data_IF_080436918532
#
_entry.id   IF_080436918532
#
_cell.length_a   1.000
_cell.length_b   1.000
_cell.length_c   1.000
_cell.angle_alpha   90.00
_cell.angle_beta   90.00
_cell.angle_gamma   90.00
#
_symmetry.space_group_name_H-M   'P 1'
#
loop_
_entity.id
_entity.type
_entity.pdbx_description
1 polymer ?
#
# COMPACT_ATOMS: atom_id res chain seq x y z
N UNK A 1 16.13 36.50 11.18
CA UNK A 1 16.17 35.01 11.27
C UNK A 1 15.40 34.76 10.14
N UNK A 2 15.81 33.90 9.24
CA UNK A 2 14.53 33.31 8.30
C UNK A 2 14.05 32.69 8.35
N UNK A 3 12.79 33.06 8.37
CA UNK A 3 11.53 32.17 8.85
C UNK A 3 11.16 30.68 8.06
N UNK A 4 11.86 29.91 8.58
CA UNK A 4 11.43 28.30 7.83
C UNK A 4 10.19 28.17 7.25
N UNK A 5 9.94 28.01 5.88
CA UNK A 5 8.64 27.81 5.49
C UNK A 5 8.46 26.27 5.30
N UNK A 6 7.00 26.16 5.34
CA UNK A 6 6.60 24.45 5.62
C UNK A 6 6.36 24.81 3.95
N UNK A 7 6.23 23.88 3.03
CA UNK A 7 5.63 23.41 1.74
C UNK A 7 4.59 22.68 1.95
N UNK A 8 3.13 22.77 1.41
CA UNK A 8 2.05 22.15 1.60
C UNK A 8 1.37 21.73 0.75
N UNK A 9 0.73 20.18 0.67
CA UNK A 9 -0.79 19.94 -0.64
C UNK A 9 -1.70 20.01 -0.05
N UNK A 10 -2.85 21.28 -0.40
CA UNK A 10 -4.40 20.91 0.26
C UNK A 10 -4.92 20.50 -0.94
N UNK A 11 -5.81 19.54 0.02
CA UNK A 11 -7.20 19.23 -1.11
C UNK A 11 -8.02 20.34 -1.58
N UNK A 12 -8.09 20.76 -2.87
CA UNK A 12 -8.43 22.15 -3.21
C UNK A 12 -10.29 22.07 -3.58
N UNK A 13 -10.21 20.45 -3.94
CA UNK A 13 -11.34 20.32 -4.66
C UNK A 13 -11.55 18.45 -4.80
N UNK A 14 -12.78 17.90 -4.76
CA UNK A 14 -12.96 16.81 -5.04
C UNK A 14 -12.96 15.79 -6.66
N UNK A 15 -12.13 15.01 -6.66
CA UNK A 15 -12.08 14.67 -8.06
C UNK A 15 -13.01 13.92 -8.57
N UNK A 16 -13.36 13.83 -9.62
CA UNK A 16 -14.25 13.43 -10.56
C UNK A 16 -13.59 12.63 -11.58
N UNK A 17 -13.66 11.18 -11.19
CA UNK A 17 -11.92 10.02 -12.47
C UNK A 17 -11.00 10.72 -11.62
N UNK A 18 -9.88 10.49 -12.33
CA UNK A 18 -8.77 10.61 -11.82
C UNK A 18 -8.31 12.40 -11.28
N UNK A 19 -7.45 11.90 -9.98
CA UNK A 19 -6.95 13.28 -9.49
C UNK A 19 -6.27 14.31 -10.36
N UNK A 20 -5.75 15.04 -11.02
CA UNK A 20 -4.88 16.22 -11.22
C UNK A 20 -4.24 17.06 -10.41
N UNK A 21 -3.29 17.73 -11.19
CA UNK A 21 -2.94 18.58 -10.05
C UNK A 21 -3.50 19.83 -9.61
N UNK A 22 -4.83 20.05 -10.13
CA UNK A 22 -5.67 21.37 -10.30
C UNK A 22 -6.64 20.67 -8.68
N UNK A 23 -6.78 19.01 -8.22
CA UNK A 23 -7.43 18.40 -7.37
C UNK A 23 -6.41 18.86 -5.90
N UNK A 24 -5.49 19.35 -6.25
CA UNK A 24 -4.68 20.51 -5.17
C UNK A 24 -4.28 21.90 -5.13
N UNK A 25 -4.30 22.38 -4.17
CA UNK A 25 -3.52 23.55 -3.67
C UNK A 25 -2.16 23.33 -3.10
N UNK A 26 -0.75 23.90 -3.76
CA UNK A 26 0.31 24.28 -2.84
C UNK A 26 0.32 25.64 -2.53
N UNK A 27 0.98 25.41 -1.28
CA UNK A 27 0.85 26.79 -0.48
C UNK A 27 2.48 26.96 0.51
N UNK A 28 2.44 27.68 0.98
CA UNK A 28 3.57 28.08 1.88
C UNK A 28 3.49 29.02 2.77
N UNK A 29 3.42 27.87 3.86
CA UNK A 29 3.08 28.57 5.51
C UNK A 29 4.62 29.16 6.07
N UNK A 30 4.45 29.69 7.20
CA UNK A 30 5.87 30.06 8.53
C UNK A 30 5.61 28.47 9.16
N UNK A 31 6.48 27.93 9.55
CA UNK A 31 7.04 26.86 9.99
C UNK A 31 6.96 27.48 11.96
N UNK A 32 5.63 26.56 12.27
CA UNK A 32 5.42 27.04 13.77
C UNK A 32 6.01 26.33 14.80
N UNK A 33 5.76 26.87 16.12
CA UNK A 33 6.43 26.21 17.06
C UNK A 33 5.44 24.79 18.30
N UNK A 34 5.91 23.94 18.82
CA UNK A 34 4.96 22.82 19.31
C UNK A 34 4.59 23.92 20.60
N UNK A 35 3.16 23.45 20.45
CA UNK A 35 2.54 23.74 21.41
C UNK A 35 2.75 22.82 22.43
N UNK A 36 2.14 22.86 23.83
CA UNK A 36 2.34 21.52 24.79
C UNK A 36 1.82 20.23 24.06
N UNK A 37 2.32 18.84 24.59
CA UNK A 37 1.70 17.79 23.98
C UNK A 37 1.85 17.84 22.18
N UNK A 38 2.45 18.88 22.19
CA UNK A 38 2.71 18.50 20.07
C UNK A 38 4.42 18.44 20.14
N UNK A 39 4.56 17.69 18.85
CA UNK A 39 6.16 18.37 18.09
C UNK A 39 6.10 18.97 16.79
N UNK A 40 7.27 19.00 16.06
CA UNK A 40 7.55 19.27 14.89
C UNK A 40 8.31 18.09 14.25
N UNK A 41 8.20 17.83 13.22
CA UNK A 41 8.63 16.88 12.62
C UNK A 41 8.77 17.55 11.42
N UNK A 42 9.89 17.47 10.58
CA UNK A 42 10.33 17.45 9.38
C UNK A 42 10.44 16.16 8.70
N UNK A 43 9.60 16.22 7.52
CA UNK A 43 9.45 15.39 6.72
C UNK A 43 10.26 14.73 5.78
N UNK A 44 10.76 13.53 5.93
CA UNK A 44 11.59 13.20 5.04
C UNK A 44 11.46 12.14 3.78
N UNK A 45 10.70 11.31 3.90
CA UNK A 45 9.91 10.93 3.12
C UNK A 45 8.23 10.54 3.40
N UNK A 46 7.60 10.38 2.55
CA UNK A 46 5.97 9.97 2.23
C UNK A 46 5.23 9.00 1.32
N UNK A 47 4.59 8.64 2.18
CA UNK A 47 3.97 7.41 1.45
C UNK A 47 2.73 7.70 0.67
N UNK A 48 3.31 6.87 -0.67
CA UNK A 48 2.27 7.56 -1.98
C UNK A 48 1.13 6.07 -2.27
N UNK A 49 0.06 6.01 -1.78
CA UNK A 49 -1.00 4.68 -1.61
C UNK A 49 -1.97 5.16 -2.43
N UNK A 50 -2.38 4.18 -3.12
CA UNK A 50 -3.90 4.17 -4.11
C UNK A 50 -5.00 4.78 -2.91
N UNK A 51 -4.79 4.26 -1.68
CA UNK A 51 -6.07 4.75 -0.95
C UNK A 51 -6.32 6.03 -0.60
N UNK A 52 -5.52 7.21 -1.00
CA UNK A 52 -5.08 8.33 -1.16
C UNK A 52 -6.53 8.84 -2.21
N UNK A 53 -6.45 8.44 -2.87
CA UNK A 53 -8.02 8.45 -3.98
C UNK A 53 -8.75 8.58 -3.43
N UNK A 54 -9.03 7.06 -2.60
CA UNK A 54 -10.79 7.40 -1.83
C UNK A 54 -10.55 8.05 -0.80
N UNK A 55 -9.76 8.87 -0.13
CA UNK A 55 -9.66 9.44 1.28
C UNK A 55 -10.32 10.77 0.83
N UNK A 56 -9.64 11.53 -0.94
CA UNK A 56 -10.65 12.52 -1.41
C UNK A 56 -11.90 12.36 -1.93
N UNK A 57 -13.14 11.49 -1.18
CA UNK A 57 -14.48 11.42 -1.78
C UNK A 57 -15.01 11.45 -0.43
N UNK A 58 -16.16 12.08 -0.71
CA UNK A 58 -16.64 11.87 0.56
C UNK A 58 -17.62 10.47 0.63
N UNK A 59 -18.73 10.19 1.92
CA UNK A 59 -19.28 9.18 2.01
C UNK A 59 -18.66 8.21 2.87
N UNK A 60 -19.32 7.30 3.07
CA UNK A 60 -19.11 6.08 4.32
C UNK A 60 -17.52 5.74 4.20
N UNK A 61 -16.50 5.52 4.89
CA UNK A 61 -15.62 4.65 4.44
C UNK A 61 -15.24 4.48 5.88
N UNK A 62 -13.80 3.59 5.95
CA UNK A 62 -13.31 2.95 7.36
C UNK A 62 -12.26 4.12 7.72
N UNK A 63 -12.22 5.50 7.02
CA UNK A 63 -11.49 6.65 7.65
C UNK A 63 -12.52 7.85 7.26
N UNK A 64 -12.00 9.12 8.05
CA UNK A 64 -13.11 10.36 7.90
C UNK A 64 -12.26 10.66 6.66
N UNK A 65 -12.71 11.25 5.25
CA UNK A 65 -12.23 11.81 4.45
C UNK A 65 -11.58 12.86 4.57
N UNK A 66 -10.51 13.67 3.74
CA UNK A 66 -9.98 14.61 3.88
C UNK A 66 -10.63 15.82 4.13
N UNK A 67 -10.42 16.50 4.46
CA UNK A 67 -11.43 18.08 4.30
C UNK A 67 -10.70 19.14 3.10
N UNK A 68 -11.40 19.55 2.61
CA UNK A 68 -11.47 21.22 1.17
C UNK A 68 -10.46 21.95 1.93
N UNK A 69 -9.19 21.97 1.68
CA UNK A 69 -8.46 23.35 2.27
C UNK A 69 -7.47 22.78 3.45
N UNK A 70 -7.99 21.31 3.89
CA UNK A 70 -6.58 20.51 4.90
C UNK A 70 -5.64 20.39 3.94
N UNK A 71 -4.23 19.58 4.72
CA UNK A 71 -3.31 19.32 4.27
C UNK A 71 -3.78 17.67 3.68
N UNK A 72 -2.95 17.06 2.66
CA UNK A 72 -3.73 16.11 1.55
C UNK A 72 -2.80 15.09 2.79
N UNK A 73 -3.91 13.97 3.39
CA UNK A 73 -3.31 12.70 4.19
C UNK A 73 -2.08 12.07 3.61
N UNK A 74 -0.97 11.85 4.11
CA UNK A 74 0.04 11.06 3.54
C UNK A 74 0.55 10.55 5.40
N UNK A 75 1.21 8.79 4.89
CA UNK A 75 1.83 8.64 6.26
C UNK A 75 3.18 8.87 5.63
N UNK A 76 4.11 8.87 6.67
CA UNK A 76 5.55 9.34 6.43
C UNK A 76 6.34 8.60 7.27
N UNK A 77 7.68 9.12 6.87
CA UNK A 77 8.85 9.01 7.95
C UNK A 77 9.38 10.28 8.13
N UNK A 78 10.17 10.96 9.33
CA UNK A 78 10.87 12.31 9.71
C UNK A 78 11.21 12.31 10.99
N UNK A 79 12.20 13.33 10.82
CA UNK A 79 12.74 13.59 11.98
C UNK A 79 12.23 14.58 12.96
N UNK A 80 11.89 14.29 14.32
CA UNK A 80 11.43 15.06 15.29
C UNK A 80 12.79 16.45 15.48
N UNK A 81 12.31 17.72 15.19
CA UNK A 81 13.07 18.83 14.92
C UNK A 81 12.96 19.71 16.28
N UNK A 82 11.86 19.67 16.80
CA UNK A 82 11.23 20.43 18.23
C UNK A 82 10.25 19.53 18.68
N UNK A 83 10.26 20.14 20.46
CA UNK A 83 9.07 18.73 20.73
C UNK A 83 8.91 19.11 22.16
N UNK A 84 7.57 19.44 22.56
CA UNK A 84 6.81 19.52 23.65
C UNK A 84 5.97 18.37 24.38
N UNK A 85 6.40 17.31 24.01
CA UNK A 85 5.79 15.73 24.05
C UNK A 85 7.00 15.22 24.77
N UNK A 86 6.39 14.54 25.94
CA UNK A 86 7.49 13.44 26.64
C UNK A 86 8.01 12.50 25.79
N UNK A 87 7.00 12.08 25.32
CA UNK A 87 7.42 10.54 24.39
C UNK A 87 8.07 10.51 23.45
N UNK A 88 8.20 11.80 22.71
CA UNK A 88 9.32 12.24 21.49
C UNK A 88 10.00 13.30 21.42
N UNK A 89 11.31 12.96 21.48
CA UNK A 89 12.64 14.06 21.95
C UNK A 89 13.06 14.30 20.32
N UNK A 90 13.84 15.57 20.54
CA UNK A 90 13.94 16.23 19.20
C UNK A 90 16.07 15.24 18.68
N UNK A 91 15.83 14.78 17.72
CA UNK A 91 16.07 14.09 17.00
C UNK A 91 15.51 12.50 17.23
N UNK A 92 14.64 12.21 17.73
CA UNK A 92 14.02 10.63 17.10
C UNK A 92 13.61 10.74 15.73
N UNK A 93 13.64 9.34 15.22
CA UNK A 93 12.77 9.41 14.00
C UNK A 93 11.49 8.81 14.00
N UNK A 94 10.24 9.43 13.22
CA UNK A 94 9.20 8.82 13.57
C UNK A 94 8.65 8.50 12.48
N UNK A 95 7.31 7.39 12.23
CA UNK A 95 6.72 7.10 11.32
C UNK A 95 5.20 7.57 12.05
N UNK A 96 4.03 8.19 11.07
CA UNK A 96 2.64 8.85 11.38
C UNK A 96 2.51 9.29 10.22
N UNK A 97 1.17 10.14 10.35
CA UNK A 97 0.35 10.42 9.58
C UNK A 97 0.85 12.23 9.17
N UNK A 98 1.91 12.08 8.62
CA UNK A 98 2.46 13.44 8.54
C UNK A 98 1.97 14.64 7.31
N UNK A 99 1.06 14.21 6.52
CA UNK A 99 0.81 14.91 5.68
C UNK A 99 1.93 15.41 4.20
N UNK A 100 0.64 15.83 3.54
CA UNK A 100 1.90 16.22 1.96
C UNK A 100 2.63 17.31 2.38
N UNK A 101 3.44 17.71 3.10
CA UNK A 101 4.15 18.84 3.63
C UNK A 101 5.53 18.85 3.82
N UNK A 102 6.70 19.50 4.50
CA UNK A 102 7.97 19.53 4.40
C UNK A 102 7.85 19.29 5.97
N UNK A 103 7.03 20.14 6.77
CA UNK A 103 7.09 20.03 8.24
C UNK A 103 5.45 19.60 9.07
N UNK A 104 5.30 18.33 9.64
CA UNK A 104 3.95 18.42 10.48
C UNK A 104 4.48 18.60 11.90
N UNK A 105 3.46 19.64 12.33
CA UNK A 105 3.47 20.38 13.65
C UNK A 105 1.89 19.64 13.98
N UNK A 106 2.01 19.04 15.64
CA UNK A 106 0.70 18.71 16.04
C UNK A 106 1.44 17.56 17.00
N UNK A 107 0.01 16.99 17.75
CA UNK A 107 0.19 15.97 18.49
C UNK A 107 0.64 14.74 17.53
N UNK A 108 1.08 13.77 18.35
CA UNK A 108 1.98 12.60 17.59
C UNK A 108 0.25 11.53 17.65
N UNK A 109 -0.31 11.69 17.43
CA UNK A 109 -1.08 10.70 17.47
C UNK A 109 -1.18 9.29 16.66
N UNK A 110 -0.95 8.14 17.46
CA UNK A 110 -0.55 6.94 16.72
C UNK A 110 0.59 7.03 15.99
N UNK A 111 1.51 7.96 16.31
CA UNK A 111 3.72 7.79 16.01
C UNK A 111 3.72 7.03 16.28
N UNK A 112 4.61 6.37 16.25
CA UNK A 112 5.95 5.61 16.33
C UNK A 112 6.87 5.56 16.17
N UNK A 113 8.06 5.49 17.12
CA UNK A 113 9.54 5.80 16.75
C UNK A 113 9.43 4.67 15.78
N UNK A 114 10.73 4.83 14.82
CA UNK A 114 11.83 3.67 13.99
C UNK A 114 13.09 4.53 14.01
N UNK A 115 14.28 3.12 14.07
CA UNK A 115 15.45 3.30 13.68
C UNK A 115 16.32 3.21 12.18
N UNK A 116 16.74 4.17 12.39
CA UNK A 116 17.22 4.30 11.05
C UNK A 116 18.82 3.46 10.56
N UNK A 117 19.14 2.67 12.05
CA UNK A 117 20.41 1.62 12.27
C UNK A 117 19.68 0.40 11.92
N UNK A 118 18.46 0.34 11.99
CA UNK A 118 17.66 -1.30 11.71
C UNK A 118 17.80 -1.40 9.87
N UNK A 119 16.73 -0.25 9.67
CA UNK A 119 16.73 -0.48 8.19
C UNK A 119 16.32 0.92 7.70
N UNK A 120 17.00 1.31 6.40
CA UNK A 120 16.16 2.23 5.53
C UNK A 120 15.40 2.78 5.90
N UNK A 121 15.22 4.70 6.30
CA UNK A 121 13.71 4.95 6.59
C UNK A 121 12.61 4.63 5.50
N UNK A 122 12.64 4.59 4.28
CA UNK A 122 11.60 3.78 2.88
C UNK A 122 11.41 2.71 3.50
N UNK A 123 11.79 2.01 3.91
CA UNK A 123 11.33 0.53 4.75
C UNK A 123 10.08 0.55 5.49
N UNK A 124 10.24 1.37 6.41
CA UNK A 124 8.89 2.06 7.51
C UNK A 124 7.86 2.31 6.95
N UNK A 125 7.63 2.34 5.34
CA UNK A 125 6.89 2.76 4.81
C UNK A 125 5.92 1.81 3.40
N UNK A 126 6.97 0.30 3.61
CA UNK A 126 7.12 -0.71 2.73
C UNK A 126 7.08 -1.52 3.52
N UNK A 127 7.79 -2.51 3.73
CA UNK A 127 7.79 -3.89 4.32
C UNK A 127 7.41 -3.69 5.71
N UNK A 128 7.84 -2.68 7.05
CA UNK A 128 8.15 -2.74 7.72
C UNK A 128 7.04 -1.54 8.04
N UNK A 129 6.42 -1.05 7.54
CA UNK A 129 5.13 -0.20 7.49
C UNK A 129 3.83 -0.86 7.54
N UNK A 130 2.78 0.10 6.84
CA UNK A 130 1.38 -0.18 6.78
C UNK A 130 1.38 -0.73 5.59
N UNK A 131 2.03 -1.13 4.03
CA UNK A 131 2.05 -2.01 3.66
C UNK A 131 2.63 -3.28 3.71
N UNK A 132 3.05 -3.69 4.68
CA UNK A 132 3.80 -4.78 5.23
C UNK A 132 2.62 -5.10 5.89
N UNK A 133 2.29 -4.42 7.14
CA UNK A 133 1.25 -5.46 7.68
C UNK A 133 -0.20 -5.75 7.38
N UNK A 134 -0.53 -4.76 5.95
CA UNK A 134 -1.77 -5.23 5.01
C UNK A 134 -1.35 -6.30 4.46
N UNK A 135 0.15 -7.08 3.50
CA UNK A 135 0.13 -7.79 3.25
C UNK A 135 0.29 -9.18 4.32
N UNK A 136 1.13 -8.66 5.46
CA UNK A 136 0.94 -9.78 6.70
C UNK A 136 -0.50 -10.18 6.98
N UNK A 137 -1.25 -9.16 7.33
CA UNK A 137 -2.87 -9.82 8.23
C UNK A 137 -3.65 -10.02 7.20
N UNK A 138 -3.90 -9.53 5.98
CA UNK A 138 -4.71 -10.05 4.38
C UNK A 138 -3.76 -11.47 4.28
N UNK A 139 -3.21 -11.52 4.00
CA UNK A 139 -2.78 -12.74 3.57
C UNK A 139 -3.08 -13.86 4.65
N UNK A 140 -1.88 -13.76 6.29
CA UNK A 140 -2.42 -14.81 7.12
C UNK A 140 -3.65 -15.03 7.67
N UNK A 141 -4.36 -14.09 8.01
CA UNK A 141 -5.66 -14.24 8.56
C UNK A 141 -6.59 -14.69 7.68
N UNK A 142 -6.83 -13.59 7.01
CA UNK A 142 -8.30 -13.88 5.85
C UNK A 142 -8.08 -14.83 4.68
N UNK A 143 -6.56 -14.78 4.12
CA UNK A 143 -6.02 -15.48 3.14
C UNK A 143 -6.13 -17.02 3.91
N UNK A 144 -5.56 -17.29 4.95
CA UNK A 144 -4.77 -17.89 5.84
C UNK A 144 -4.28 -19.79 4.82
N UNK A 145 -3.59 -19.20 4.10
CA UNK A 145 -2.38 -20.05 2.91
C UNK A 145 -1.80 -21.46 3.94
N UNK A 146 -2.25 -22.45 2.81
CA UNK A 146 -1.32 -23.80 3.25
C UNK A 146 -0.37 -23.93 2.72
N UNK A 147 0.48 -25.01 3.30
CA UNK A 147 1.81 -25.57 2.98
C UNK A 147 1.04 -26.22 1.33
N UNK A 148 1.34 -25.86 0.31
CA UNK A 148 1.28 -26.38 -0.76
C UNK A 148 -0.03 -25.96 -1.52
N UNK A 149 -0.70 -24.91 -1.14
CA UNK A 149 -1.86 -23.76 -1.97
C UNK A 149 -1.48 -23.24 -2.89
N UNK A 150 -2.11 -22.93 -4.29
CA UNK A 150 -1.65 -22.03 -4.86
C UNK A 150 -2.42 -20.79 -4.71
N UNK A 151 -1.48 -19.59 -4.39
CA UNK A 151 -1.56 -18.19 -4.00
C UNK A 151 -1.55 -16.95 -5.55
N UNK A 152 -2.70 -16.74 -5.65
CA UNK A 152 -2.17 -16.01 -6.93
C UNK A 152 -2.61 -14.47 -6.24
N UNK A 153 -1.84 -13.22 -6.77
CA UNK A 153 -2.10 -11.97 -6.50
C UNK A 153 -2.09 -11.26 -7.57
N UNK A 154 -2.75 -10.24 -7.24
CA UNK A 154 -2.82 -9.28 -8.38
C UNK A 154 -2.35 -7.89 -7.79
N UNK A 155 -1.44 -6.88 -8.71
CA UNK A 155 -0.33 -5.92 -8.62
C UNK A 155 0.50 -6.43 -7.76
N UNK A 156 1.01 -7.65 -8.34
CA UNK A 156 1.67 -8.75 -7.56
C UNK A 156 3.54 -7.68 -7.15
N UNK A 157 3.58 -7.20 -8.47
CA UNK A 157 4.81 -6.00 -8.22
C UNK A 157 4.75 -4.57 -7.37
N UNK A 158 3.54 -4.41 -6.98
CA UNK A 158 3.45 -3.43 -5.81
C UNK A 158 3.75 -3.46 -4.56
N UNK A 159 3.54 -2.58 -3.89
CA UNK A 159 3.72 -2.74 -1.96
C UNK A 159 3.60 -3.81 -1.73
N UNK A 160 2.19 -3.67 -1.76
CA UNK A 160 1.59 -5.13 -0.73
C UNK A 160 1.67 -6.57 -1.87
N UNK A 161 1.77 -6.76 -3.11
CA UNK A 161 1.53 -7.87 -3.56
C UNK A 161 2.66 -8.45 -3.06
N UNK A 162 3.93 -7.47 -3.50
CA UNK A 162 5.43 -8.21 -3.35
C UNK A 162 5.87 -8.83 -2.14
N UNK A 163 4.99 -8.17 -0.98
CA UNK A 163 5.15 -8.24 0.47
C UNK A 163 4.99 -9.43 0.47
N UNK A 164 2.83 -9.43 0.34
CA UNK A 164 2.29 -10.88 0.56
C UNK A 164 2.72 -12.70 -0.15
N UNK A 165 3.16 -11.58 -1.65
CA UNK A 165 3.36 -13.06 -2.52
C UNK A 165 4.61 -13.83 -1.75
N UNK A 166 5.86 -13.48 -1.06
CA UNK A 166 7.07 -13.41 -0.27
C UNK A 166 6.83 -14.10 0.65
N UNK A 167 5.91 -13.60 1.70
CA UNK A 167 5.35 -14.29 2.90
C UNK A 167 4.93 -15.86 2.69
N UNK A 168 3.49 -15.60 1.25
CA UNK A 168 3.35 -16.66 0.84
C UNK A 168 4.29 -18.31 0.50
N UNK A 169 5.43 -17.66 -0.26
CA UNK A 169 6.50 -18.26 -0.31
C UNK A 169 7.17 -19.28 0.94
N UNK A 170 7.32 -18.08 2.10
CA UNK A 170 7.82 -18.17 3.54
C UNK A 170 6.87 -19.46 3.89
N UNK A 171 5.58 -19.50 3.65
CA UNK A 171 4.60 -20.45 4.30
C UNK A 171 4.34 -22.04 3.01
N UNK A 172 5.13 -21.98 2.43
CA UNK A 172 5.22 -23.13 1.40
C UNK A 172 4.41 -23.34 0.15
N UNK A 173 3.63 -22.09 -0.31
CA UNK A 173 3.16 -22.08 -1.35
C UNK A 173 3.63 -21.68 -2.56
N UNK A 174 2.56 -22.26 -3.58
CA UNK A 174 3.20 -22.25 -4.89
C UNK A 174 2.29 -20.56 -5.36
N UNK A 175 3.00 -19.74 -5.06
CA UNK A 175 2.65 -18.46 -5.68
C UNK A 175 2.60 -17.84 -7.37
N UNK A 176 1.45 -17.33 -7.76
CA UNK A 176 1.56 -17.04 -9.05
C UNK A 176 1.39 -15.34 -8.57
N UNK A 177 2.16 -14.06 -9.20
CA UNK A 177 1.84 -12.95 -9.99
C UNK A 177 0.77 -12.57 -10.97
N UNK A 178 -0.18 -11.97 -10.91
CA UNK A 178 -0.46 -10.60 -11.97
C UNK A 178 0.38 -9.45 -11.83
N UNK A 179 0.64 -8.93 -12.53
CA UNK A 179 2.12 -7.86 -12.93
C UNK A 179 1.95 -7.22 -14.19
N UNK A 180 2.11 -6.02 -14.59
CA UNK A 180 1.67 -5.48 -16.09
C UNK A 180 3.02 -4.91 -16.57
N UNK A 181 3.48 -5.63 -17.86
CA UNK A 181 4.83 -5.45 -18.81
C UNK A 181 5.90 -6.62 -17.92
N UNK A 182 6.64 -7.16 -18.59
CA UNK A 182 7.67 -8.08 -18.60
C UNK A 182 8.50 -8.38 -17.60
N UNK A 183 9.53 -6.81 -17.48
CA UNK A 183 10.37 -6.71 -16.21
C UNK A 183 9.61 -6.77 -14.85
N UNK A 184 8.17 -6.67 -15.11
CA UNK A 184 7.63 -6.78 -13.57
C UNK A 184 7.53 -8.21 -13.73
N UNK A 185 7.30 -9.19 -14.56
CA UNK A 185 6.88 -10.01 -14.42
C UNK A 185 8.36 -11.17 -14.39
N UNK A 186 9.69 -10.70 -14.84
CA UNK A 186 10.78 -10.78 -14.74
C UNK A 186 10.84 -10.82 -12.91
N UNK A 187 11.41 -9.39 -12.99
CA UNK A 187 11.49 -9.47 -10.92
C UNK A 187 10.70 -10.31 -10.21
N UNK A 188 9.02 -10.25 -10.47
CA UNK A 188 8.84 -11.78 -9.50
C UNK A 188 9.51 -12.62 -9.34
N UNK A 189 9.83 -13.42 -10.57
CA UNK A 189 10.33 -14.58 -10.50
C UNK A 189 11.71 -14.52 -10.17
N UNK A 190 12.73 -13.46 -10.29
CA UNK A 190 14.33 -13.57 -10.63
C UNK A 190 14.74 -13.37 -9.21
N UNK A 191 13.56 -12.20 -8.70
CA UNK A 191 14.22 -11.77 -7.29
C UNK A 191 13.61 -11.99 -6.42
N UNK A 192 12.19 -12.20 -6.13
CA UNK A 192 11.04 -12.58 -5.36
C UNK A 192 10.78 -14.08 -5.56
N UNK A 193 11.12 -14.96 -6.35
CA UNK A 193 10.75 -16.25 -5.92
C UNK A 193 9.65 -16.66 -6.57
N UNK A 194 8.80 -15.96 -7.04
CA UNK A 194 7.65 -16.29 -7.85
C UNK A 194 7.63 -17.61 -8.35
N UNK A 195 6.60 -18.50 -8.28
CA UNK A 195 6.68 -19.65 -9.13
C UNK A 195 6.27 -19.68 -10.63
N UNK A 196 5.49 -18.43 -11.00
CA UNK A 196 4.70 -18.00 -12.10
C UNK A 196 4.63 -16.83 -11.95
N UNK A 197 4.41 -16.05 -13.34
CA UNK A 197 3.62 -14.93 -13.51
C UNK A 197 3.05 -14.35 -14.50
N UNK A 198 2.38 -13.49 -14.56
CA UNK A 198 1.53 -13.32 -15.70
C UNK A 198 1.00 -12.14 -15.81
N UNK A 199 1.67 -11.31 -17.12
CA UNK A 199 1.45 -10.04 -17.75
C UNK A 199 0.01 -9.94 -18.61
N UNK A 200 -0.70 -8.91 -17.63
CA UNK A 200 -1.99 -8.72 -17.92
C UNK A 200 -2.05 -7.50 -19.43
N UNK A 201 -0.27 -7.02 -19.55
CA UNK A 201 -0.52 -5.71 -20.67
C UNK A 201 -0.39 -6.66 -21.82
N UNK A 202 0.26 -7.74 -21.82
CA UNK A 202 0.77 -8.69 -23.14
C UNK A 202 -0.09 -10.10 -23.15
N UNK A 203 -1.00 -10.46 -22.31
CA UNK A 203 -1.61 -11.67 -22.50
C UNK A 203 -2.76 -11.88 -22.35
N UNK A 204 -4.08 -12.59 -22.36
CA UNK A 204 -5.18 -12.75 -22.02
C UNK A 204 -5.26 -13.28 -20.30
N UNK A 205 -5.22 -12.73 -19.51
CA UNK A 205 -5.61 -13.27 -18.07
C UNK A 205 -6.13 -14.41 -17.71
N UNK A 206 -7.36 -15.04 -18.28
CA UNK A 206 -7.81 -16.89 -18.44
C UNK A 206 -6.95 -16.97 -18.67
N UNK A 207 -6.21 -17.23 -19.89
CA UNK A 207 -5.18 -18.01 -20.87
C UNK A 207 -3.71 -18.31 -19.75
N UNK A 208 -3.61 -17.02 -19.48
CA UNK A 208 -2.32 -17.09 -18.29
C UNK A 208 -2.10 -18.21 -16.98
N UNK A 209 -3.60 -17.91 -16.49
CA UNK A 209 -4.33 -18.67 -15.29
C UNK A 209 -4.25 -19.71 -15.44
N UNK A 210 -4.67 -20.38 -16.35
CA UNK A 210 -4.86 -22.06 -17.29
C UNK A 210 -3.47 -22.20 -17.09
N UNK A 211 -2.68 -21.52 -17.31
CA UNK A 211 -0.93 -22.26 -17.73
C UNK A 211 -0.59 -21.92 -16.46
N UNK A 212 -0.03 -20.80 -15.80
CA UNK A 212 0.16 -21.58 -14.32
C UNK A 212 -0.06 -21.80 -13.26
N UNK A 213 -1.67 -22.20 -13.28
CA UNK A 213 -2.17 -22.61 -11.92
C UNK A 213 -3.00 -23.52 -12.67
N UNK A 214 -2.41 -24.58 -13.37
CA UNK A 214 -3.37 -25.52 -14.16
C UNK A 214 -4.26 -26.96 -12.74
N UNK A 215 -3.54 -26.44 -11.55
CA UNK A 215 -4.85 -27.45 -10.28
C UNK A 215 -5.77 -26.06 -9.74
N UNK A 216 -5.65 -24.61 -10.18
CA UNK A 216 -6.78 -24.01 -9.88
C UNK A 216 -5.96 -23.24 -8.60
N UNK A 217 -6.99 -22.40 -8.26
CA UNK A 217 -6.73 -21.00 -7.46
C UNK A 217 -7.30 -20.86 -5.90
N UNK A 218 -7.02 -21.32 -4.85
CA UNK A 218 -6.84 -21.89 -3.26
C UNK A 218 -7.09 -20.03 -2.38
N UNK A 219 -5.82 -19.39 -2.98
CA UNK A 219 -6.31 -18.00 -2.47
C UNK A 219 -6.11 -17.25 -3.60
N UNK A 220 -6.59 -16.13 -3.57
CA UNK A 220 -6.69 -15.18 -4.44
C UNK A 220 -6.46 -14.07 -3.50
N UNK A 221 -5.37 -13.31 -3.45
CA UNK A 221 -5.48 -11.61 -3.18
C UNK A 221 -5.34 -10.60 -4.18
N UNK A 222 -6.35 -9.41 -3.82
CA UNK A 222 -6.53 -9.01 -4.52
C UNK A 222 -6.56 -7.53 -4.49
N UNK A 223 -5.65 -6.79 -4.89
CA UNK A 223 -5.30 -5.52 -5.16
C UNK A 223 -5.77 -4.48 -6.05
N UNK A 224 -6.66 -5.00 -7.44
CA UNK A 224 -6.73 -4.23 -8.24
C UNK A 224 -8.56 -4.73 -8.58
N UNK A 225 -9.02 -5.58 -8.57
CA UNK A 225 -10.32 -6.05 -8.48
C UNK A 225 -10.64 -5.86 -10.28
N UNK A 226 -12.11 -5.77 -10.91
CA UNK A 226 -12.63 -5.48 -12.06
C UNK A 226 -12.24 -7.28 -12.84
N UNK A 227 -11.81 -6.96 -14.13
CA UNK A 227 -11.98 -7.64 -15.36
C UNK A 227 -10.77 -9.25 -14.38
N UNK A 228 -9.78 -8.37 -13.57
CA UNK A 228 -8.52 -9.29 -13.07
C UNK A 228 -9.54 -10.20 -12.16
N UNK A 229 -9.88 -9.71 -11.18
CA UNK A 229 -10.94 -10.44 -10.11
C UNK A 229 -11.95 -11.16 -10.76
N UNK A 230 -12.74 -10.93 -11.84
CA UNK A 230 -13.71 -12.00 -12.53
C UNK A 230 -12.80 -13.26 -13.11
N UNK A 231 -11.62 -12.84 -13.65
CA UNK A 231 -11.18 -13.67 -14.79
C UNK A 231 -10.50 -14.72 -13.41
N UNK A 232 -9.65 -14.70 -12.23
CA UNK A 232 -9.38 -15.47 -11.22
C UNK A 232 -10.82 -16.33 -10.49
N UNK A 233 -11.83 -15.34 -10.73
CA UNK A 233 -13.14 -16.02 -9.91
C UNK A 233 -13.68 -17.07 -11.21
N UNK A 234 -13.47 -17.17 -12.04
CA UNK A 234 -13.30 -18.48 -12.93
C UNK A 234 -12.39 -19.95 -12.64
N UNK A 235 -11.33 -19.58 -11.77
CA UNK A 235 -10.53 -20.68 -11.35
C UNK A 235 -10.65 -21.33 -10.09
N UNK A 236 -11.20 -20.75 -9.19
CA UNK A 236 -11.40 -21.38 -7.72
C UNK A 236 -11.62 -22.88 -7.78
N UNK A 237 -10.35 -22.86 -6.54
CA UNK A 237 -10.43 -23.97 -6.26
C UNK A 237 -11.94 -24.29 -4.90
N UNK A 238 -11.84 -25.62 -4.70
CA UNK A 238 -12.78 -25.43 -3.38
C UNK A 238 -12.80 -25.12 -2.54
N UNK A 239 -13.43 -24.07 -1.64
CA UNK A 239 -13.58 -23.93 -0.43
C UNK A 239 -12.08 -22.66 -0.27
N UNK A 240 -11.94 -22.30 -1.39
CA UNK A 240 -11.09 -20.83 -1.83
C UNK A 240 -11.49 -19.79 -1.42
N UNK A 241 -9.91 -19.18 -0.94
CA UNK A 241 -10.69 -17.82 -0.62
C UNK A 241 -9.76 -16.52 -0.86
N UNK A 242 -11.25 -16.03 -1.12
CA UNK A 242 -10.61 -14.49 -2.00
C UNK A 242 -10.18 -13.11 -1.04
N UNK A 243 -8.91 -12.74 -1.09
CA UNK A 243 -8.95 -11.36 0.16
C UNK A 243 -9.22 -10.24 -0.59
N UNK A 244 -10.07 -9.36 -0.40
CA UNK A 244 -9.99 -8.35 -0.62
C UNK A 244 -9.59 -6.85 -0.51
N UNK A 245 -8.45 -6.74 -0.79
CA UNK A 245 -7.08 -5.78 -0.34
C UNK A 245 -7.36 -4.74 -0.49
N UNK A 246 -7.52 -4.38 -2.01
CA UNK A 246 -8.18 -3.23 -2.89
C UNK A 246 -8.63 -3.07 -4.39
N UNK A 247 -9.11 -2.20 -4.53
CA UNK A 247 -9.36 -2.40 -6.16
C UNK A 247 -8.96 -1.29 -6.84
N UNK A 248 -8.39 -1.27 -7.19
CA UNK A 248 -7.43 -0.17 -7.73
C UNK A 248 -7.78 0.56 -9.06
N UNK A 249 -8.01 -0.59 -9.90
CA UNK A 249 -8.82 -0.65 -11.19
C UNK A 249 -10.00 0.55 -11.24
N UNK A 250 -10.64 0.34 -9.99
CA UNK A 250 -11.85 1.00 -9.94
C UNK A 250 -11.90 2.49 -9.03
N UNK A 251 -10.74 2.89 -8.21
CA UNK A 251 -10.84 4.04 -7.93
C UNK A 251 -11.13 5.54 -8.70
N UNK A 252 -10.39 4.95 -9.70
CA UNK A 252 -11.03 6.49 -10.32
C UNK A 252 -12.00 6.25 -11.42
N UNK A 253 -13.01 5.44 -11.17
CA UNK A 253 -14.30 5.34 -12.25
C UNK A 253 -15.60 6.57 -12.15
N UNK A 254 -15.69 6.99 -12.70
CA UNK A 254 -17.02 7.87 -13.13
C UNK A 254 -17.95 7.33 -12.57
N UNK A 255 -18.83 5.91 -13.01
CA UNK A 255 -19.62 6.07 -12.93
C UNK A 255 -19.65 4.41 -11.50
N UNK A 256 -20.74 3.89 -10.79
CA UNK A 256 -20.94 2.85 -10.03
C UNK A 256 -19.68 1.79 -10.64
N UNK A 257 -19.88 0.96 -9.83
CA UNK A 257 -18.46 -0.15 -9.84
C UNK A 257 -19.47 -0.96 -9.88
N UNK A 258 -18.99 -1.87 -11.13
CA UNK A 258 -19.97 -3.25 -11.58
C UNK A 258 -19.31 -3.79 -10.77
N UNK A 259 -20.15 -5.31 -10.05
CA UNK A 259 -19.84 -6.43 -9.27
C UNK A 259 -19.20 -7.30 -10.47
N UNK A 260 -18.52 -8.61 -10.09
CA UNK A 260 -18.29 -9.46 -11.03
C UNK A 260 -18.95 -10.47 -11.66
N UNK A 261 -19.02 -11.05 -12.88
CA UNK A 261 -19.87 -11.62 -13.66
C UNK A 261 -19.71 -12.90 -13.11
N UNK A 262 -18.64 -13.52 -12.45
CA UNK A 262 -18.41 -14.77 -12.39
C UNK A 262 -18.41 -14.76 -11.20
N UNK A 263 -19.24 -14.43 -9.92
CA UNK A 263 -19.35 -14.51 -8.50
C UNK A 263 -20.19 -16.01 -7.93
N UNK A 264 -20.75 -16.51 -8.75
CA UNK A 264 -21.29 -18.08 -8.93
C UNK A 264 -20.22 -18.91 -8.45
N UNK A 265 -18.94 -18.61 -9.05
CA UNK A 265 -17.92 -19.81 -8.85
C UNK A 265 -17.94 -19.99 -7.09
N UNK A 266 -18.42 -18.84 -6.11
CA UNK A 266 -18.40 -18.73 -4.86
C UNK A 266 -19.42 -19.84 -4.08
N UNK A 267 -20.47 -19.56 -5.14
CA UNK A 267 -21.64 -20.71 -4.51
C UNK A 267 -21.07 -22.17 -5.04
N UNK A 268 -20.21 -22.52 -6.40
CA UNK A 268 -20.22 -23.68 -6.67
C UNK A 268 -18.95 -24.37 -5.93
N UNK A 269 -18.11 -23.14 -5.65
CA UNK A 269 -16.95 -23.89 -4.80
C UNK A 269 -17.13 -23.67 -3.32
N UNK A 270 -18.22 -23.49 -2.72
CA UNK A 270 -17.97 -23.22 -1.64
C UNK A 270 -17.18 -22.12 -1.16
N UNK A 271 -16.58 -21.12 -1.86
CA UNK A 271 -15.38 -20.45 -1.16
C UNK A 271 -15.98 -19.40 -0.90
N UNK A 272 -15.08 -18.59 -0.29
CA UNK A 272 -15.44 -17.20 0.62
C UNK A 272 -14.63 -16.23 -0.03
N UNK A 273 -15.14 -15.21 -0.34
CA UNK A 273 -14.81 -13.78 -0.45
C UNK A 273 -15.20 -12.37 0.46
N UNK A 274 -13.67 -12.03 1.28
CA UNK A 274 -14.03 -11.17 2.53
C UNK A 274 -12.93 -9.76 2.08
N UNK A 275 -13.67 -8.91 2.62
CA UNK A 275 -12.80 -7.83 2.83
C UNK A 275 -12.25 -7.68 4.22
N UNK A 276 -10.79 -6.65 3.77
CA UNK A 276 -10.29 -6.51 5.18
C UNK A 276 -9.72 -4.82 5.15
N UNK A 277 -9.65 -4.62 6.21
CA UNK A 277 -8.63 -3.46 6.84
C UNK A 277 -7.82 -3.54 7.97
N UNK A 278 -6.68 -2.95 7.49
CA UNK A 278 -5.63 -3.26 8.50
C UNK A 278 -5.41 -3.12 9.30
N UNK A 279 -6.12 -1.68 9.97
CA UNK A 279 -6.18 -1.09 11.57
C UNK A 279 -7.17 -1.71 12.25
N UNK A 280 -7.68 -2.87 12.03
CA UNK A 280 -8.37 -3.96 12.61
C UNK A 280 -6.99 -4.65 13.36
N UNK A 281 -6.24 -4.59 13.46
CA UNK A 281 -4.67 -5.56 13.65
C UNK A 281 -4.03 -4.44 14.15
N UNK A 282 -4.48 -3.47 14.45
CA UNK A 282 -3.35 -2.29 15.13
C UNK A 282 -2.42 -3.10 16.30
N UNK A 283 -2.83 -3.60 17.48
CA UNK A 283 -2.62 -3.98 18.33
C UNK A 283 -1.36 -5.13 17.98
N UNK A 284 -1.53 -5.75 17.28
CA UNK A 284 -0.54 -6.91 16.89
C UNK A 284 0.56 -6.88 16.01
N UNK A 285 0.40 -5.24 15.70
CA UNK A 285 1.49 -4.65 14.65
C UNK A 285 3.04 -4.95 14.94
N UNK A 286 3.48 -4.67 16.42
CA UNK A 286 4.61 -4.78 16.60
C UNK A 286 5.24 -6.18 16.71
N UNK A 287 4.30 -7.68 16.94
CA UNK A 287 4.70 -8.60 16.67
C UNK A 287 4.97 -9.15 15.82
N UNK A 288 3.66 -8.15 14.50
CA UNK A 288 4.39 -8.77 12.87
C UNK A 288 5.52 -8.31 12.67
N UNK A 289 5.75 -6.88 12.88
CA UNK A 289 6.64 -6.16 12.74
C UNK A 289 8.16 -6.48 13.02
N UNK A 290 7.85 -7.56 13.93
CA UNK A 290 9.33 -8.24 14.42
C UNK A 290 9.43 -8.96 13.94
N UNK A 291 8.62 -10.20 13.31
CA UNK A 291 8.74 -11.18 12.16
C UNK A 291 8.96 -11.39 11.20
N UNK A 292 8.51 -10.42 10.68
CA UNK A 292 8.76 -9.29 9.17
C UNK A 292 10.46 -9.45 9.38
N UNK A 293 11.05 -8.42 10.44
CA UNK A 293 12.24 -7.78 10.40
C UNK A 293 13.21 -9.17 10.13
N UNK A 294 13.09 -9.97 11.26
CA UNK A 294 13.24 -11.49 11.43
C UNK A 294 13.62 -11.84 9.97
N UNK A 295 12.65 -12.49 8.90
CA UNK A 295 12.23 -12.76 7.82
C UNK A 295 13.66 -11.67 6.94
N UNK A 296 13.20 -10.52 7.19
CA UNK A 296 14.14 -9.97 6.33
C UNK A 296 15.76 -9.86 6.55
N UNK A 297 15.89 -9.82 7.80
CA UNK A 297 17.58 -10.33 8.58
C UNK A 297 17.97 -11.32 7.94
N UNK A 298 16.86 -12.37 7.47
CA UNK A 298 17.61 -14.04 7.04
C UNK A 298 17.80 -14.20 5.17
N UNK A 299 17.13 -12.47 4.78
CA UNK A 299 17.12 -12.15 3.44
C UNK A 299 15.79 -13.09 2.82
N UNK A 300 15.19 -13.53 3.49
CA UNK A 300 13.44 -14.17 2.90
C UNK A 300 12.49 -12.95 2.37
N UNK A 301 12.41 -12.03 3.24
CA UNK A 301 11.86 -11.09 2.56
C UNK A 301 12.70 -10.01 2.26
N UNK A 302 12.54 -9.36 1.22
CA UNK A 302 12.80 -8.23 0.37
C UNK A 302 11.75 -7.35 0.42
N UNK A 303 12.74 -5.98 0.30
CA UNK A 303 12.01 -4.51 0.16
C UNK A 303 12.26 -3.55 -1.24
N UNK A 304 11.66 -3.74 -2.05
CA UNK A 304 11.60 -2.44 -2.99
C UNK A 304 11.05 -1.44 -3.05
N UNK A 305 11.36 -0.05 -3.30
CA UNK A 305 10.96 1.15 -2.78
C UNK A 305 10.89 1.89 -4.30
N UNK A 306 10.33 2.94 -4.80
CA UNK A 306 10.73 3.73 -6.07
C UNK A 306 10.41 4.65 -5.29
N UNK A 307 11.69 6.04 -5.13
CA UNK A 307 11.58 7.02 -4.81
C UNK A 307 12.42 7.61 -5.84
N UNK A 308 11.03 8.96 -6.06
CA UNK A 308 10.94 10.20 -6.58
C UNK A 308 10.60 11.47 -5.67
N UNK A 309 11.91 12.03 -5.90
CA UNK A 309 12.62 13.55 -5.19
C UNK A 309 11.53 15.02 -5.60
N UNK A 310 11.32 15.86 -4.30
CA UNK A 310 10.83 16.93 -4.40
C UNK A 310 9.31 16.61 -4.14
N UNK A 311 8.70 17.20 -3.53
CA UNK A 311 7.28 17.98 -3.05
C UNK A 311 6.18 18.15 -3.87
N UNK A 312 7.32 19.05 -4.62
CA UNK A 312 6.46 19.80 -5.97
C UNK A 312 5.94 18.74 -7.27
N UNK A 313 6.23 17.44 -7.38
CA UNK A 313 6.16 16.48 -7.73
C UNK A 313 5.15 15.90 -7.21
N UNK A 314 4.14 15.83 -6.33
CA UNK A 314 3.11 14.85 -5.78
C UNK A 314 1.91 14.69 -6.68
N UNK A 315 1.43 15.69 -7.11
CA UNK A 315 0.28 15.08 -8.05
C UNK A 315 0.50 14.44 -9.02
N UNK A 316 1.79 14.61 -9.82
CA UNK A 316 1.79 13.90 -11.04
C UNK A 316 2.24 11.97 -10.36
N UNK A 317 3.18 12.10 -9.38
CA UNK A 317 3.38 11.03 -8.63
C UNK A 317 2.97 10.23 -7.74
N UNK A 318 1.63 10.71 -7.49
CA UNK A 318 0.48 9.84 -7.03
C UNK A 318 -0.16 9.28 -8.53
N UNK A 319 -0.23 9.45 -9.16
CA UNK A 319 -0.73 9.16 -10.58
C UNK A 319 -0.14 7.82 -11.21
N UNK A 320 1.49 8.08 -11.07
CA UNK A 320 1.54 6.38 -11.35
C UNK A 320 1.55 5.22 -11.01
N UNK A 321 1.07 5.42 -9.12
CA UNK A 321 -0.08 4.33 -9.32
C UNK A 321 -1.10 3.61 -10.12
N UNK A 322 -1.68 4.37 -10.76
CA UNK A 322 -3.12 4.34 -11.60
C UNK A 322 -2.28 4.05 -12.74
N UNK A 323 -1.20 4.85 -13.33
CA UNK A 323 -0.90 4.40 -14.87
C UNK A 323 -0.31 3.16 -14.81
N UNK A 324 0.32 2.68 -13.72
CA UNK A 324 0.67 1.22 -13.34
C UNK A 324 2.49 1.45 -13.79
N UNK A 325 3.04 2.40 -13.76
CA UNK A 325 4.35 3.10 -13.71
C UNK A 325 5.10 2.62 -12.65
N UNK A 326 4.66 2.84 -11.49
CA UNK A 326 5.26 2.80 -10.08
C UNK A 326 6.23 0.91 -10.21
N UNK A 327 7.31 0.85 -9.37
CA UNK A 327 7.69 -0.34 -9.10
C UNK A 327 7.88 -0.67 -7.56
N UNK A 328 7.51 -1.88 -7.06
CA UNK A 328 7.65 -1.45 -5.47
C UNK A 328 6.42 -0.66 -4.84
N UNK A 329 6.75 -0.13 -3.62
CA UNK A 329 6.78 0.72 -3.17
C UNK A 329 6.35 2.11 -3.39
N UNK A 330 5.80 3.00 -4.16
CA UNK A 330 6.11 4.54 -3.93
C UNK A 330 6.71 5.50 -3.13
N UNK A 331 7.02 6.04 -3.22
CA UNK A 331 7.82 6.88 -1.77
C UNK A 331 8.21 8.52 -2.55
N UNK A 332 7.49 9.65 -1.96
CA UNK A 332 7.76 10.42 -2.55
C UNK A 332 9.00 11.06 -1.21
N UNK A 333 10.01 11.91 -2.13
CA UNK A 333 11.26 12.02 -0.55
C UNK A 333 10.78 13.69 -0.90
N UNK A 334 11.09 14.70 0.22
CA UNK A 334 10.32 15.67 0.80
C UNK A 334 11.67 16.27 0.73
#
# INVERSE_FOLDING_TARGET
>A
MTTQTNRQFLLAKRPVGAATRETFTYQEVPVGEPAAGQILVKNEYLSLDPAMRGWMNEGKSYIPPVGIGEVMRALGVGKVVASNNPGFAVGDYVNGALGVQDYFLGEPRGFYKVDPKLAPLPVYLSALGMTGMTAYFALLDVGAPKEGDTVVLSGAAGAVGSIAGQIAKIKGCRVVGIAGGADKCKFLIDELGFDGAIDYKSEDVVAGLKRECPKGVDVYFDNVGGDILDAVLSRLNMKARVVICGAISQYNNKEAVKGPANYLSLLVNRARMEGFVVMDYAAQFAAAGQEMAGWMAKGQLKSKEDIVEGLETFPETLMKLFSGENFGKLVLKV
#
